data_IF_431408251622
#
_entry.id   IF_431408251622
#
_cell.length_a   1.000
_cell.length_b   1.000
_cell.length_c   1.000
_cell.angle_alpha   90.00
_cell.angle_beta   90.00
_cell.angle_gamma   90.00
#
_symmetry.space_group_name_H-M   'P 1'
#
loop_
_entity.id
_entity.type
_entity.pdbx_description
1 polymer ?
#
# COMPACT_ATOMS: atom_id res chain seq x y z
N UNK A 1 -15.08 -10.42 -10.91
CA UNK A 1 -14.45 -10.49 -9.71
C UNK A 1 -14.63 -8.73 -8.84
N UNK A 2 -13.86 -7.68 -9.32
CA UNK A 2 -13.98 -6.45 -9.17
C UNK A 2 -14.97 -5.84 -8.89
N UNK A 3 -15.80 -6.18 -9.91
CA UNK A 3 -17.49 -5.27 -10.46
C UNK A 3 -18.67 -6.04 -9.05
N UNK A 4 -18.22 -7.34 -8.85
CA UNK A 4 -19.24 -8.19 -7.46
C UNK A 4 -18.59 -7.33 -6.27
N UNK A 5 -17.46 -7.29 -6.37
CA UNK A 5 -16.82 -6.31 -5.40
C UNK A 5 -17.05 -5.40 -5.06
N UNK A 6 -17.34 -4.76 -6.26
CA UNK A 6 -17.94 -2.90 -5.82
C UNK A 6 -19.12 -3.01 -5.70
N UNK A 7 -20.25 -3.65 -6.28
CA UNK A 7 -21.55 -3.96 -5.95
C UNK A 7 -21.58 -4.34 -4.47
N UNK A 8 -20.53 -5.51 -3.38
CA UNK A 8 -20.61 -5.77 -2.57
C UNK A 8 -20.49 -4.83 -1.40
N UNK A 9 -19.89 -3.84 -1.43
CA UNK A 9 -19.08 -2.77 -1.40
C UNK A 9 -20.23 -1.84 -0.64
N UNK A 10 -20.67 -1.31 -2.27
CA UNK A 10 -22.24 -0.32 -2.23
C UNK A 10 -23.29 -0.86 -1.34
N UNK A 11 -23.48 -2.15 -1.29
CA UNK A 11 -24.66 -2.56 -0.30
C UNK A 11 -23.79 -2.78 1.05
N UNK A 12 -22.94 -2.57 1.50
CA UNK A 12 -22.27 -2.97 2.83
C UNK A 12 -22.57 -4.36 3.25
N UNK A 13 -21.87 -5.42 2.33
CA UNK A 13 -22.16 -7.00 2.90
C UNK A 13 -21.18 -7.40 3.67
N UNK A 14 -21.02 -8.50 4.57
CA UNK A 14 -20.02 -8.57 5.32
C UNK A 14 -18.99 -9.15 4.63
N UNK A 15 -19.42 -9.73 3.05
CA UNK A 15 -18.82 -10.57 2.66
C UNK A 15 -17.66 -9.45 1.78
N UNK A 16 -17.88 -8.82 1.88
CA UNK A 16 -16.94 -7.22 1.28
C UNK A 16 -15.77 -7.15 2.10
N UNK A 17 -16.04 -7.03 3.61
CA UNK A 17 -15.35 -7.17 4.65
C UNK A 17 -14.43 -8.19 4.41
N UNK A 18 -14.24 -9.12 4.66
CA UNK A 18 -13.71 -10.27 4.11
C UNK A 18 -12.69 -9.95 3.24
N UNK A 19 -13.41 -10.47 1.79
CA UNK A 19 -12.68 -9.99 0.58
C UNK A 19 -11.17 -8.67 0.51
N UNK A 20 -11.98 -7.96 1.32
CA UNK A 20 -11.23 -6.82 1.31
C UNK A 20 -9.37 -7.22 2.31
N UNK A 21 -10.06 -7.68 3.54
CA UNK A 21 -9.12 -7.99 4.51
C UNK A 21 -8.57 -9.06 3.84
N UNK A 22 -8.71 -10.24 2.77
CA UNK A 22 -8.21 -11.07 2.01
C UNK A 22 -6.98 -10.30 0.96
N UNK A 23 -7.44 -9.18 0.38
CA UNK A 23 -6.85 -8.86 -1.14
C UNK A 23 -5.50 -7.97 -0.20
N UNK A 24 -5.93 -7.12 1.45
CA UNK A 24 -4.65 -6.34 1.80
C UNK A 24 -4.01 -7.11 2.71
N UNK A 25 -4.28 -8.48 2.94
CA UNK A 25 -3.25 -9.36 3.63
C UNK A 25 -2.33 -9.51 2.47
N UNK A 26 -2.74 -9.99 1.00
CA UNK A 26 -2.35 -10.41 0.20
C UNK A 26 -1.16 -9.11 -0.35
N UNK A 27 -1.39 -7.80 -0.48
CA UNK A 27 -0.53 -6.84 -0.76
C UNK A 27 0.47 -6.63 0.29
N UNK A 28 0.36 -6.76 1.91
CA UNK A 28 1.43 -6.97 2.51
C UNK A 28 2.05 -7.91 2.73
N UNK A 29 1.63 -9.27 2.69
CA UNK A 29 2.91 -10.17 2.36
C UNK A 29 3.69 -10.02 1.25
N UNK A 30 3.18 -9.38 0.18
CA UNK A 30 4.26 -9.01 -1.48
C UNK A 30 5.12 -8.05 -0.76
N UNK A 31 4.29 -7.12 -0.04
CA UNK A 31 5.44 -6.08 0.44
C UNK A 31 6.97 -6.69 1.58
N UNK A 32 6.30 -7.38 2.75
CA UNK A 32 7.18 -8.45 3.17
C UNK A 32 7.86 -8.83 2.51
N UNK A 33 8.04 -9.65 1.59
CA UNK A 33 9.12 -10.84 0.59
C UNK A 33 10.05 -9.94 0.38
N UNK A 34 9.29 -8.94 -0.23
CA UNK A 34 10.42 -7.80 -1.06
C UNK A 34 11.32 -6.99 -0.57
N UNK A 35 10.47 -6.34 0.68
CA UNK A 35 11.78 -5.76 1.98
C UNK A 35 12.15 -6.86 2.34
N UNK A 36 11.80 -8.07 2.91
CA UNK A 36 13.39 -9.16 3.37
C UNK A 36 13.96 -9.48 2.10
N UNK A 37 13.63 -9.59 0.93
CA UNK A 37 14.63 -9.63 -0.27
C UNK A 37 15.84 -8.29 -0.48
N UNK A 38 15.13 -7.08 -0.13
CA UNK A 38 16.35 -6.38 0.01
C UNK A 38 16.94 -6.11 1.23
N UNK A 39 16.51 -6.68 2.73
CA UNK A 39 17.14 -6.68 3.56
C UNK A 39 18.49 -7.71 3.46
N UNK A 40 17.66 -8.65 3.06
CA UNK A 40 19.29 -10.02 2.57
C UNK A 40 20.35 -9.53 1.65
N UNK A 41 19.73 -8.52 0.46
CA UNK A 41 20.72 -8.34 -0.36
C UNK A 41 21.03 -6.87 0.40
N UNK A 42 21.20 -6.63 1.44
CA UNK A 42 22.00 -5.39 2.05
C UNK A 42 21.34 -4.21 1.40
N UNK A 43 20.55 -3.99 1.03
CA UNK A 43 19.54 -2.05 -0.03
C UNK A 43 18.54 -1.90 1.34
N UNK A 44 18.50 -2.95 2.43
CA UNK A 44 17.07 -2.02 2.95
C UNK A 44 18.12 -0.94 3.57
N UNK A 45 16.65 0.00 3.80
CA UNK A 45 17.54 1.27 4.47
C UNK A 45 17.85 1.26 6.00
N UNK A 46 19.33 1.55 6.16
CA UNK A 46 19.99 1.48 7.59
C UNK A 46 18.99 2.09 8.90
N UNK A 47 18.56 1.37 10.03
CA UNK A 47 18.11 1.93 11.33
C UNK A 47 16.42 1.42 11.05
N UNK A 48 15.74 0.93 10.07
CA UNK A 48 14.64 0.29 9.61
C UNK A 48 14.66 -0.63 9.74
N UNK A 49 13.36 -1.17 10.61
CA UNK A 49 13.06 -2.39 10.82
C UNK A 49 12.38 -2.74 9.91
N UNK A 50 12.67 -4.34 9.15
CA UNK A 50 12.04 -4.87 7.83
C UNK A 50 11.05 -4.66 8.23
N UNK A 51 10.56 -6.01 9.34
CA UNK A 51 8.46 -5.99 9.66
C UNK A 51 7.65 -4.75 9.85
N UNK A 52 8.26 -4.15 10.63
CA UNK A 52 8.09 -2.59 10.81
C UNK A 52 7.61 -2.04 9.56
N UNK A 53 8.39 -1.71 8.87
CA UNK A 53 8.67 -1.36 7.52
C UNK A 53 7.49 -1.84 6.64
N UNK A 54 7.18 -3.23 6.34
CA UNK A 54 6.21 -3.81 5.73
C UNK A 54 4.72 -3.39 6.35
N UNK A 55 4.77 -3.24 7.40
CA UNK A 55 3.12 -2.75 7.76
C UNK A 55 2.98 -1.19 7.29
N UNK A 56 4.34 -0.37 7.76
CA UNK A 56 4.02 1.05 8.03
C UNK A 56 4.04 1.22 5.49
N UNK A 57 4.41 0.85 4.93
CA UNK A 57 4.29 0.83 3.48
C UNK A 57 2.66 0.28 3.18
N UNK A 58 2.41 -0.67 3.92
CA UNK A 58 0.75 -1.16 3.95
C UNK A 58 -0.18 -0.12 4.01
N UNK A 59 0.43 0.40 5.74
CA UNK A 59 -0.43 1.16 5.64
C UNK A 59 -0.44 2.84 5.15
N UNK A 60 0.82 3.35 4.64
CA UNK A 60 1.31 4.41 3.94
C UNK A 60 -0.02 4.52 2.68
N UNK A 61 -0.02 3.29 1.83
CA UNK A 61 -0.73 3.14 0.80
C UNK A 61 -1.76 2.89 1.20
N UNK A 62 -2.95 2.63 2.35
CA UNK A 62 -4.29 2.60 2.24
C UNK A 62 -4.65 4.08 2.56
N UNK A 63 -3.80 4.80 3.72
CA UNK A 63 -3.92 6.12 3.97
C UNK A 63 -3.89 6.77 3.03
N UNK A 64 -3.30 6.57 1.77
CA UNK A 64 -3.00 7.88 0.57
C UNK A 64 -4.05 7.08 -0.11
N UNK A 65 -4.54 6.07 -0.25
CA UNK A 65 -5.90 5.68 -1.17
C UNK A 65 -7.19 6.38 -0.66
N UNK A 66 -6.83 6.49 0.84
CA UNK A 66 -8.54 7.21 1.46
C UNK A 66 -8.53 8.77 1.55
N UNK A 67 -7.36 9.21 1.57
CA UNK A 67 -7.00 10.48 1.34
C UNK A 67 -6.87 11.03 0.22
N UNK A 68 -7.16 10.63 -0.93
CA UNK A 68 -6.65 11.31 -2.13
C UNK A 68 -7.22 12.45 -2.78
N UNK A 69 -8.40 12.46 -2.60
CA UNK A 69 -9.35 13.30 -2.91
C UNK A 69 -8.92 14.60 -1.90
N UNK A 70 -8.61 14.28 -0.75
CA UNK A 70 -7.79 15.73 0.18
C UNK A 70 -6.45 15.95 -0.36
N UNK A 71 -5.79 14.75 -0.79
CA UNK A 71 -4.29 15.22 -1.47
C UNK A 71 -4.51 16.45 -2.90
N UNK A 72 -5.26 15.39 -3.57
CA UNK A 72 -6.25 16.60 -4.38
C UNK A 72 -6.56 17.83 -4.63
N UNK A 73 -7.19 18.27 -3.23
CA UNK A 73 -7.81 19.45 -3.57
C UNK A 73 -6.60 20.71 -3.02
N UNK A 74 -5.08 20.16 -2.49
CA UNK A 74 -4.02 21.12 -2.51
C UNK A 74 -3.30 21.57 -3.99
N UNK A 75 -4.30 21.60 -5.17
CA UNK A 75 -4.05 21.77 -6.18
C UNK A 75 -2.99 21.28 -6.62
N UNK A 76 -3.16 19.82 -5.99
CA UNK A 76 -1.69 18.84 -6.55
C UNK A 76 -2.12 17.97 -7.55
N UNK A 77 -1.42 17.67 -9.13
CA UNK A 77 -1.92 16.47 -9.73
C UNK A 77 -2.05 15.14 -9.21
N UNK A 78 -3.05 14.87 -10.22
CA UNK A 78 -2.93 13.52 -9.54
C UNK A 78 -2.42 12.22 -9.98
N UNK A 79 -1.72 12.40 -11.06
CA UNK A 79 -0.28 11.88 -11.48
C UNK A 79 0.83 12.31 -10.44
N UNK A 80 0.89 13.52 -9.64
CA UNK A 80 1.98 13.70 -8.80
C UNK A 80 2.25 12.69 -7.85
N UNK A 81 0.66 13.06 -7.23
CA UNK A 81 0.43 12.19 -5.90
C UNK A 81 0.71 10.19 -5.55
N UNK A 82 -0.14 10.38 -6.96
CA UNK A 82 0.62 8.80 -7.22
C UNK A 82 1.98 8.60 -7.62
N UNK A 83 2.57 9.21 -8.40
CA UNK A 83 4.06 8.98 -8.80
C UNK A 83 4.75 9.31 -7.31
N UNK A 84 4.65 10.04 -6.83
CA UNK A 84 5.34 10.46 -5.38
C UNK A 84 5.27 9.32 -4.37
N UNK A 85 3.65 8.80 -4.11
CA UNK A 85 3.49 7.66 -3.17
C UNK A 85 4.49 6.59 -3.64
N UNK A 86 4.18 5.63 -5.18
CA UNK A 86 4.96 5.05 -5.62
C UNK A 86 6.55 5.07 -6.30
N UNK A 87 7.22 6.61 -6.07
CA UNK A 87 8.66 6.40 -5.55
C UNK A 87 8.75 5.98 -4.11
N UNK A 88 8.37 6.59 -2.92
CA UNK A 88 8.13 6.34 -1.58
C UNK A 88 7.94 4.83 -1.47
N UNK A 89 7.23 4.23 -2.08
CA UNK A 89 6.75 2.37 -2.24
C UNK A 89 8.08 1.72 -2.87
N UNK A 90 8.32 2.05 -3.86
CA UNK A 90 9.48 1.41 -4.10
C UNK A 90 10.92 1.49 -3.36
N UNK A 91 11.29 3.06 -2.84
CA UNK A 91 12.45 3.19 -2.10
C UNK A 91 12.42 2.19 -1.17
N UNK A 92 11.55 2.40 -0.31
CA UNK A 92 11.24 1.55 1.21
C UNK A 92 11.45 -0.35 0.72
N UNK A 93 10.18 -0.33 -0.33
CA UNK A 93 10.27 -2.30 -0.52
C UNK A 93 11.54 -2.81 -0.80
N UNK A 94 12.03 -2.05 -1.56
CA UNK A 94 13.12 -2.44 -2.73
C UNK A 94 14.58 -1.87 -2.26
N UNK A 95 14.44 -0.88 -1.49
CA UNK A 95 16.29 -0.02 -0.69
C UNK A 95 16.76 0.85 -2.40
N UNK A 96 16.07 0.91 -3.25
CA UNK A 96 16.62 1.44 -4.81
C UNK A 96 15.92 2.47 -5.10
#
# INVERSE_FOLDING_TARGET
VLRIEHMLADKGEEGFADSRIKRLRRVHLAFERRIAQAHATGYHAKGLDPRLTSYEVANMVESMAAGFDLLRRGDTPADTILDTTAHIVVKLVTGR
#
